data_IF_937043924528
#
_entry.id   IF_937043924528
#
_cell.length_a   1.000
_cell.length_b   1.000
_cell.length_c   1.000
_cell.angle_alpha   90.00
_cell.angle_beta   90.00
_cell.angle_gamma   90.00
#
_symmetry.space_group_name_H-M   'P 1'
#
loop_
_entity.id
_entity.type
_entity.pdbx_description
1 polymer ?
#
# COMPACT_ATOMS: atom_id res chain seq x y z
N UNK A 1 5.76 38.41 37.46
CA UNK A 1 4.98 36.96 37.11
C UNK A 1 4.97 36.79 35.48
N UNK A 2 5.49 37.17 34.46
CA UNK A 2 5.41 37.16 33.60
C UNK A 2 6.74 36.27 32.47
N UNK A 3 7.90 36.07 33.53
CA UNK A 3 8.99 35.51 32.51
C UNK A 3 8.33 33.99 32.67
N UNK A 4 7.85 33.28 33.93
CA UNK A 4 7.46 32.06 34.08
C UNK A 4 5.73 31.64 32.82
N UNK A 5 5.05 32.87 32.82
CA UNK A 5 4.34 32.72 31.64
C UNK A 5 4.87 32.50 30.30
N UNK A 6 5.73 33.52 29.98
CA UNK A 6 6.38 32.94 28.75
C UNK A 6 7.27 32.25 28.43
N UNK A 7 7.50 31.66 29.19
CA UNK A 7 8.46 30.43 29.17
C UNK A 7 7.48 29.08 29.21
N UNK A 8 6.41 29.25 29.39
CA UNK A 8 5.57 28.26 29.72
C UNK A 8 4.70 28.40 28.24
N UNK A 9 4.57 29.20 27.90
CA UNK A 9 4.20 30.06 26.25
C UNK A 9 5.07 29.25 25.10
N UNK A 10 6.31 29.43 25.25
CA UNK A 10 7.93 29.04 24.52
C UNK A 10 7.32 27.51 25.02
N UNK A 11 7.61 26.69 25.32
CA UNK A 11 7.57 25.39 25.58
C UNK A 11 6.63 25.24 25.08
N UNK A 12 4.76 25.42 25.24
CA UNK A 12 4.05 24.56 24.35
C UNK A 12 4.11 24.82 22.97
N UNK A 13 4.33 26.17 22.56
CA UNK A 13 4.53 26.16 21.29
C UNK A 13 5.76 25.64 20.61
N UNK A 14 6.86 25.06 20.98
CA UNK A 14 8.03 24.59 20.08
C UNK A 14 7.66 22.93 20.59
N UNK A 15 6.62 22.43 21.50
CA UNK A 15 6.15 21.16 22.07
C UNK A 15 5.02 20.74 20.44
N UNK A 16 4.00 22.05 20.25
CA UNK A 16 2.93 21.86 19.31
C UNK A 16 3.78 21.32 17.48
N UNK A 17 5.07 22.18 17.80
CA UNK A 17 5.51 22.53 16.66
C UNK A 17 6.26 20.95 16.41
N UNK A 18 6.68 20.30 17.52
CA UNK A 18 7.60 19.00 17.59
C UNK A 18 6.85 17.97 17.25
N UNK A 19 5.38 18.08 17.27
CA UNK A 19 4.49 17.11 17.26
C UNK A 19 3.87 17.52 15.77
N UNK A 20 3.83 18.69 15.18
CA UNK A 20 3.37 18.47 14.12
C UNK A 20 4.30 18.34 12.67
N UNK A 21 5.64 18.10 12.50
CA UNK A 21 6.37 17.61 12.09
C UNK A 21 5.95 15.93 11.69
N UNK A 22 5.58 15.24 12.89
CA UNK A 22 4.98 13.74 12.64
C UNK A 22 3.86 13.68 12.23
N UNK A 23 3.53 14.01 11.12
CA UNK A 23 2.49 13.23 10.05
C UNK A 23 2.46 12.09 9.60
N UNK A 24 1.99 11.05 10.18
CA UNK A 24 2.24 9.93 9.76
C UNK A 24 2.08 9.65 8.04
N UNK A 25 2.89 9.35 7.75
CA UNK A 25 2.47 8.76 6.25
C UNK A 25 1.47 8.01 5.93
N UNK A 26 0.36 8.76 6.05
CA UNK A 26 -0.79 7.70 5.53
C UNK A 26 -0.42 7.11 4.55
N UNK A 27 -0.10 6.24 4.02
CA UNK A 27 0.42 5.57 2.27
C UNK A 27 -0.62 5.75 1.54
N UNK A 28 -0.19 6.21 0.41
CA UNK A 28 -1.38 6.67 -0.30
C UNK A 28 -2.21 5.50 -0.84
N UNK A 29 -3.62 5.35 -1.06
CA UNK A 29 -4.42 4.42 -1.10
C UNK A 29 -4.54 4.08 -2.30
N UNK A 30 -3.55 3.71 -3.36
CA UNK A 30 -4.00 3.25 -4.52
C UNK A 30 -4.65 2.53 -5.05
N UNK A 31 -5.67 2.82 -5.52
CA UNK A 31 -6.72 1.65 -6.12
C UNK A 31 -6.45 1.22 -7.38
N UNK A 32 -5.90 -0.15 -7.83
CA UNK A 32 -5.70 -0.25 -9.19
C UNK A 32 -6.57 -1.45 -9.48
N UNK A 33 -7.30 -1.46 -10.57
CA UNK A 33 -8.25 -2.31 -10.89
C UNK A 33 -7.43 -3.31 -11.30
N UNK A 34 -7.48 -4.35 -10.20
CA UNK A 34 -7.03 -5.96 -10.63
C UNK A 34 -8.40 -6.85 -10.69
N UNK A 35 -8.35 -8.26 -10.85
CA UNK A 35 -9.15 -9.21 -10.96
C UNK A 35 -8.46 -10.42 -10.42
N UNK A 36 -9.47 -10.89 -9.85
CA UNK A 36 -8.28 -12.65 -9.57
C UNK A 36 -9.36 -13.29 -9.82
N UNK A 37 -8.56 -14.71 -10.55
CA UNK A 37 -9.01 -15.89 -11.05
C UNK A 37 -9.06 -16.96 -10.46
N UNK A 38 -9.95 -18.10 -10.14
CA UNK A 38 -8.96 -19.61 -10.74
C UNK A 38 -8.38 -20.02 -12.02
N UNK A 39 -7.37 -20.73 -11.35
CA UNK A 39 -6.16 -21.07 -12.97
C UNK A 39 -6.22 -22.44 -12.35
N UNK A 40 -6.73 -23.30 -12.98
CA UNK A 40 -6.60 -24.34 -13.97
C UNK A 40 -4.96 -24.80 -14.30
N UNK A 41 -4.59 -25.55 -13.57
CA UNK A 41 -2.85 -25.76 -13.86
C UNK A 41 -1.80 -25.38 -13.23
N UNK A 42 -2.37 -24.39 -12.05
CA UNK A 42 -1.30 -24.04 -11.01
C UNK A 42 -0.49 -22.62 -11.57
N UNK A 43 1.01 -22.09 -11.09
CA UNK A 43 1.77 -20.81 -11.15
C UNK A 43 1.73 -21.25 -12.42
N UNK A 44 2.61 -21.74 -13.08
CA UNK A 44 2.97 -22.16 -14.22
C UNK A 44 2.13 -21.62 -15.82
N UNK A 45 0.64 -22.19 -15.35
CA UNK A 45 -0.04 -22.08 -16.48
C UNK A 45 -0.87 -20.39 -16.20
N UNK A 46 -0.79 -19.93 -14.93
CA UNK A 46 -1.09 -18.31 -14.70
C UNK A 46 0.48 -17.66 -15.27
N UNK A 47 1.46 -18.26 -15.09
CA UNK A 47 2.42 -16.99 -15.94
C UNK A 47 2.27 -16.97 -17.69
N UNK A 48 2.03 -18.39 -18.17
CA UNK A 48 1.94 -18.97 -19.71
C UNK A 48 0.29 -17.52 -20.04
N UNK A 49 -0.51 -17.34 -19.07
CA UNK A 49 -1.73 -17.12 -19.27
C UNK A 49 -1.32 -15.11 -19.14
N UNK A 50 -0.57 -15.05 -18.59
CA UNK A 50 0.38 -13.41 -18.28
C UNK A 50 1.01 -13.25 -19.61
N UNK A 51 2.02 -14.28 -19.65
CA UNK A 51 2.58 -13.62 -21.20
C UNK A 51 1.97 -13.53 -22.49
N UNK A 52 0.73 -14.57 -22.72
CA UNK A 52 -0.12 -14.91 -23.75
C UNK A 52 -0.78 -13.21 -24.07
N UNK A 53 -1.50 -13.32 -22.68
CA UNK A 53 -2.18 -12.04 -23.10
C UNK A 53 -1.63 -10.14 -22.50
N UNK A 54 -0.52 -10.62 -22.06
CA UNK A 54 -0.07 -8.86 -21.79
C UNK A 54 -0.22 -8.43 -20.52
N UNK A 55 -0.42 -9.63 -19.40
CA UNK A 55 -0.80 -9.63 -18.20
C UNK A 55 0.20 -9.39 -17.08
N UNK A 56 0.19 -8.68 -16.03
CA UNK A 56 1.01 -8.87 -15.28
C UNK A 56 0.38 -9.85 -13.81
N UNK A 57 1.09 -11.55 -13.59
CA UNK A 57 0.25 -12.19 -12.47
C UNK A 57 1.49 -11.67 -10.88
N UNK A 58 0.29 -11.63 -10.61
CA UNK A 58 0.90 -11.28 -8.83
C UNK A 58 0.71 -12.33 -8.11
N UNK A 59 0.57 -13.68 -8.75
CA UNK A 59 0.91 -14.74 -7.56
C UNK A 59 -1.05 -14.63 -7.11
N UNK A 60 -0.75 -15.84 -6.13
CA UNK A 60 -2.19 -16.16 -5.25
C UNK A 60 -2.69 -15.40 -4.13
N UNK A 61 -3.93 -14.86 -4.29
CA UNK A 61 -4.49 -13.87 -3.42
C UNK A 61 -4.78 -14.85 -2.23
N UNK A 62 -5.62 -16.06 -2.24
CA UNK A 62 -5.76 -17.10 -0.99
C UNK A 62 -5.24 -17.83 -0.72
N UNK A 63 -5.11 -18.10 0.27
CA UNK A 63 -4.03 -18.88 1.10
C UNK A 63 -4.86 -20.41 1.63
N UNK A 64 -6.02 -20.55 0.90
CA UNK A 64 -7.41 -21.50 0.94
C UNK A 64 -6.99 -22.56 -0.08
N UNK A 65 -7.65 -23.60 0.05
CA UNK A 65 -7.37 -24.49 -0.98
C UNK A 65 -8.39 -24.29 -2.50
N UNK A 66 -8.34 -23.13 -2.52
CA UNK A 66 -9.09 -22.81 -3.87
C UNK A 66 -8.30 -21.30 -4.28
N UNK A 67 -6.59 -21.93 -4.91
CA UNK A 67 -5.98 -20.84 -5.28
C UNK A 67 -6.90 -19.78 -6.32
N UNK A 68 -6.66 -18.45 -6.10
CA UNK A 68 -7.11 -17.55 -7.17
C UNK A 68 -5.93 -16.96 -7.29
N UNK A 69 -5.60 -16.36 -8.29
CA UNK A 69 -4.55 -15.36 -8.92
C UNK A 69 -4.80 -14.22 -9.40
N UNK A 70 -3.96 -12.92 -8.99
CA UNK A 70 -4.62 -12.29 -9.33
C UNK A 70 -3.83 -11.49 -10.42
N UNK A 71 -3.99 -10.76 -11.81
CA UNK A 71 -3.72 -10.40 -12.58
C UNK A 71 -4.24 -8.64 -12.75
N UNK A 72 -3.27 -8.17 -13.51
CA UNK A 72 -3.78 -7.01 -13.31
C UNK A 72 -3.29 -6.66 -15.33
N UNK A 73 -3.43 -5.03 -15.84
CA UNK A 73 -3.02 -4.99 -17.35
C UNK A 73 -1.73 -3.67 -16.57
N UNK A 74 -1.73 -3.02 -15.75
CA UNK A 74 -0.84 -2.31 -15.14
C UNK A 74 0.46 -2.81 -14.39
N UNK A 75 1.40 -2.28 -14.65
CA UNK A 75 2.39 -2.78 -13.64
C UNK A 75 2.11 -1.98 -12.07
N UNK A 76 2.97 -2.68 -11.26
CA UNK A 76 2.74 -2.24 -9.98
C UNK A 76 2.99 -0.69 -10.16
N UNK A 77 2.34 0.19 -8.88
CA UNK A 77 2.30 1.44 -8.70
C UNK A 77 3.70 1.68 -8.26
N UNK A 78 4.67 2.38 -8.46
CA UNK A 78 5.92 2.96 -7.72
C UNK A 78 5.58 3.51 -6.60
N UNK A 79 6.72 2.98 -5.40
CA UNK A 79 6.45 3.30 -4.17
C UNK A 79 6.56 4.38 -3.23
#
# INVERSE_FOLDING_TARGET
MDLRLASLLLLWTLLVLLTSAVRPSAGQKIYTNTWAVHVTGGAEEADRIARKHGFINHGNVSRLSDPKIRFSNYPPSPP
#
